data_IF_944922152212
#
_entry.id   IF_944922152212
#
_cell.length_a   1.000
_cell.length_b   1.000
_cell.length_c   1.000
_cell.angle_alpha   90.00
_cell.angle_beta   90.00
_cell.angle_gamma   90.00
#
_symmetry.space_group_name_H-M   'P 1'
#
loop_
_entity.id
_entity.type
_entity.pdbx_description
1 polymer ?
#
# COMPACT_ATOMS: atom_id res chain seq x y z
N UNK A 1 -15.01 2.29 -1.96
CA UNK A 1 -15.00 3.05 -0.64
C UNK A 1 -13.02 2.73 -0.46
N UNK A 2 -12.61 1.56 -0.16
CA UNK A 2 -11.17 1.42 0.16
C UNK A 2 -10.12 2.05 -0.52
N UNK A 3 -10.33 2.22 -2.17
CA UNK A 3 -9.53 3.31 -2.44
C UNK A 3 -9.82 4.85 -2.15
N UNK A 4 -10.54 5.61 -1.94
CA UNK A 4 -10.75 6.29 -1.14
C UNK A 4 -10.07 6.74 -0.03
N UNK A 5 -10.41 6.25 0.58
CA UNK A 5 -9.92 5.84 2.04
C UNK A 5 -8.30 5.64 2.09
N UNK A 6 -7.88 4.67 1.04
CA UNK A 6 -6.42 4.28 0.99
C UNK A 6 -5.55 5.74 0.48
N UNK A 7 -6.04 6.38 0.01
CA UNK A 7 -5.69 7.14 -1.40
C UNK A 7 -4.52 7.97 -0.71
N UNK A 8 -4.66 8.84 0.55
CA UNK A 8 -4.02 9.75 1.04
C UNK A 8 -2.54 8.88 1.92
N UNK A 9 -2.50 7.73 1.71
CA UNK A 9 -1.66 6.67 2.27
C UNK A 9 -0.62 6.61 1.29
N UNK A 10 -1.10 6.62 -0.32
CA UNK A 10 -0.05 6.63 -1.12
C UNK A 10 0.21 8.07 -1.66
N UNK A 11 -0.75 9.03 -1.50
CA UNK A 11 -0.55 10.24 -1.85
C UNK A 11 0.20 11.40 -1.26
N UNK A 12 0.40 11.15 0.07
CA UNK A 12 1.34 11.84 0.89
C UNK A 12 2.55 11.90 1.01
N UNK A 13 3.38 10.16 0.69
CA UNK A 13 4.28 10.30 0.67
C UNK A 13 4.94 10.27 -0.89
N UNK A 14 4.26 10.35 -1.62
CA UNK A 14 4.57 10.65 -3.04
C UNK A 14 4.43 12.30 -3.57
N UNK A 15 3.70 13.30 -3.10
CA UNK A 15 4.00 14.28 -2.64
C UNK A 15 4.98 14.73 -2.14
N UNK A 16 5.19 14.59 -0.72
CA UNK A 16 6.76 14.87 -0.32
C UNK A 16 7.87 14.25 -0.72
N UNK A 17 8.01 13.27 -1.72
CA UNK A 17 9.11 13.00 -2.41
C UNK A 17 9.09 14.19 -3.46
N UNK A 18 7.85 14.57 -4.62
CA UNK A 18 8.38 15.29 -5.27
C UNK A 18 8.56 16.65 -4.73
N UNK A 19 8.12 17.15 -3.43
CA UNK A 19 8.38 18.35 -3.29
C UNK A 19 10.22 18.47 -2.71
N UNK A 20 10.91 17.54 -2.47
CA UNK A 20 11.87 17.33 -2.35
C UNK A 20 13.46 16.96 -3.24
N UNK A 21 12.38 16.54 -5.00
CA UNK A 21 13.14 16.70 -5.97
C UNK A 21 13.72 18.19 -6.11
N UNK A 22 15.07 18.15 -6.92
CA UNK A 22 16.06 19.37 -7.38
C UNK A 22 15.32 19.35 -8.80
N UNK A 23 14.61 20.70 -9.21
CA UNK A 23 14.60 20.56 -10.61
C UNK A 23 15.95 20.89 -11.60
N UNK A 24 17.28 21.07 -10.96
CA UNK A 24 18.15 21.23 -11.68
C UNK A 24 18.33 19.66 -12.27
N UNK A 25 17.97 18.86 -11.92
CA UNK A 25 18.10 17.42 -12.51
C UNK A 25 17.34 17.31 -13.76
N UNK A 26 15.58 17.94 -14.03
CA UNK A 26 14.91 18.09 -14.74
C UNK A 26 15.63 19.35 -15.94
N UNK A 27 16.35 20.48 -15.50
CA UNK A 27 16.86 21.26 -16.64
C UNK A 27 18.28 20.69 -17.41
N UNK A 28 18.73 19.54 -16.70
CA UNK A 28 20.21 18.77 -16.97
C UNK A 28 19.46 18.01 -17.87
N UNK A 29 18.36 17.43 -17.79
CA UNK A 29 18.28 16.37 -18.52
C UNK A 29 17.53 16.71 -20.04
N UNK A 30 16.72 18.28 -19.59
CA UNK A 30 15.96 18.57 -20.70
C UNK A 30 16.98 18.92 -21.57
N UNK A 31 18.18 19.78 -21.19
CA UNK A 31 19.27 20.51 -22.01
C UNK A 31 20.12 19.75 -22.44
N UNK A 32 20.43 18.01 -22.35
CA UNK A 32 20.64 17.19 -22.98
C UNK A 32 19.85 16.87 -24.40
N UNK A 33 18.63 17.75 -24.79
CA UNK A 33 17.73 17.27 -25.25
C UNK A 33 16.51 16.09 -25.35
N UNK A 34 16.50 15.70 -24.08
CA UNK A 34 15.00 15.06 -23.98
C UNK A 34 13.96 15.69 -24.00
N UNK A 35 12.88 15.07 -24.20
CA UNK A 35 11.52 15.69 -24.17
C UNK A 35 11.27 15.60 -22.90
N UNK A 36 9.69 16.89 -22.40
CA UNK A 36 9.40 16.27 -21.14
C UNK A 36 9.15 14.76 -20.46
N UNK A 37 8.23 14.33 -21.08
CA UNK A 37 7.85 13.06 -21.00
C UNK A 37 8.68 11.83 -20.99
N UNK A 38 10.07 11.93 -21.80
CA UNK A 38 11.18 11.26 -21.21
C UNK A 38 12.40 11.46 -19.82
N UNK A 39 11.84 12.81 -19.63
CA UNK A 39 12.39 13.44 -18.06
C UNK A 39 12.08 12.88 -17.02
N UNK A 40 10.44 13.38 -16.87
CA UNK A 40 10.25 12.12 -15.96
C UNK A 40 9.70 10.70 -15.85
N UNK A 41 9.83 10.40 -17.11
CA UNK A 41 9.97 8.82 -16.99
C UNK A 41 11.08 8.00 -17.01
N UNK A 42 12.51 8.90 -17.18
CA UNK A 42 13.84 8.31 -16.46
C UNK A 42 14.15 9.01 -15.51
N UNK A 43 13.72 10.50 -14.98
CA UNK A 43 14.25 10.82 -14.15
C UNK A 43 13.52 11.28 -12.54
N UNK A 44 12.19 11.52 -12.75
CA UNK A 44 11.27 11.78 -11.72
C UNK A 44 11.05 10.21 -11.28
N UNK A 45 10.40 9.51 -12.12
CA UNK A 45 9.74 8.52 -11.90
C UNK A 45 10.41 7.72 -11.19
N UNK A 46 11.91 7.18 -11.60
CA UNK A 46 12.66 6.09 -10.43
C UNK A 46 13.01 6.94 -9.26
N UNK A 47 13.12 8.22 -9.01
CA UNK A 47 12.90 8.69 -7.75
C UNK A 47 11.92 8.53 -6.82
N UNK A 48 11.05 8.29 -7.52
CA UNK A 48 9.70 8.57 -6.98
C UNK A 48 9.31 6.70 -6.29
N UNK A 49 10.24 6.15 -7.25
CA UNK A 49 9.94 4.75 -6.62
C UNK A 49 10.01 4.79 -5.14
N UNK A 50 11.00 5.11 -4.79
CA UNK A 50 10.93 4.21 -2.79
C UNK A 50 9.69 5.27 -2.25
N UNK A 51 9.18 6.16 -2.63
CA UNK A 51 7.64 6.67 -1.93
C UNK A 51 6.46 5.90 -2.19
N UNK A 52 6.45 5.39 -3.68
CA UNK A 52 5.50 4.58 -4.15
C UNK A 52 6.00 2.57 -3.47
N UNK A 53 6.85 2.36 -3.35
CA UNK A 53 6.99 1.29 -2.41
C UNK A 53 6.28 1.51 -1.61
N UNK A 54 6.89 2.58 -0.60
CA UNK A 54 6.59 2.62 1.11
C UNK A 54 4.97 3.04 1.21
N UNK A 55 4.37 3.76 0.37
CA UNK A 55 2.68 4.42 0.44
C UNK A 55 2.07 2.88 0.39
N UNK A 56 3.13 1.80 -0.95
CA UNK A 56 1.83 0.56 -1.54
C UNK A 56 2.15 -0.13 -0.35
N UNK A 57 3.17 -0.16 0.58
CA UNK A 57 3.03 -1.33 1.64
C UNK A 57 2.45 -0.60 2.88
N UNK A 58 2.45 0.50 3.23
CA UNK A 58 1.31 1.06 3.88
C UNK A 58 -0.37 0.61 3.89
N UNK A 59 -0.40 0.60 2.47
CA UNK A 59 -2.13 0.33 1.79
C UNK A 59 -2.13 -1.11 2.16
N UNK A 60 -1.42 -1.90 1.77
CA UNK A 60 -1.36 -3.19 1.68
C UNK A 60 -1.53 -4.08 3.67
N UNK A 61 -0.87 -3.48 4.16
CA UNK A 61 -0.95 -3.65 5.72
C UNK A 61 -2.28 -3.42 6.35
N UNK A 62 -2.93 -2.21 5.85
CA UNK A 62 -3.83 -1.72 6.43
C UNK A 62 -4.85 -2.48 5.62
N UNK A 63 -5.25 -3.11 4.19
CA UNK A 63 -6.24 -3.43 3.53
C UNK A 63 -6.19 -5.11 4.26
N UNK A 64 -4.89 -5.58 4.72
CA UNK A 64 -4.84 -7.08 5.18
C UNK A 64 -5.49 -7.30 6.37
N UNK A 65 -5.12 -6.19 7.24
CA UNK A 65 -5.78 -5.57 8.46
C UNK A 65 -7.19 -5.66 9.12
N UNK A 66 -7.95 -4.99 7.67
CA UNK A 66 -9.27 -4.13 7.79
C UNK A 66 -9.95 -5.33 7.77
N UNK A 67 -11.07 -5.11 8.31
CA UNK A 67 -12.51 -5.73 9.01
C UNK A 67 -13.54 -5.19 8.99
N UNK A 68 -13.62 -4.10 9.22
CA UNK A 68 -14.83 -3.29 9.52
C UNK A 68 -15.57 -3.06 8.28
N UNK A 69 -14.80 -2.11 7.08
CA UNK A 69 -15.65 -2.29 6.05
C UNK A 69 -16.05 -3.43 5.09
N UNK A 70 -15.24 -4.39 5.47
CA UNK A 70 -15.61 -5.94 4.63
C UNK A 70 -16.87 -6.56 5.28
N UNK A 71 -16.88 -6.97 6.50
CA UNK A 71 -17.73 -7.05 7.27
C UNK A 71 -18.84 -6.36 6.94
N UNK A 72 -19.01 -5.21 6.72
CA UNK A 72 -20.36 -4.50 6.47
C UNK A 72 -21.07 -4.99 5.23
N UNK A 73 -19.80 -4.95 4.16
CA UNK A 73 -20.42 -5.15 2.32
C UNK A 73 -20.70 -6.52 2.60
N UNK A 74 -20.27 -7.67 3.63
CA UNK A 74 -20.39 -8.87 3.53
C UNK A 74 -19.53 -9.97 2.53
N UNK A 75 -18.43 -9.08 2.89
CA UNK A 75 -17.00 -9.64 1.75
C UNK A 75 -16.18 -10.20 2.73
N UNK A 76 -16.14 -11.91 2.09
CA UNK A 76 -14.82 -12.65 2.98
C UNK A 76 -13.55 -12.63 2.42
N UNK A 77 -13.10 -12.00 3.68
CA UNK A 77 -11.37 -11.58 3.90
C UNK A 77 -11.07 -12.73 4.98
N UNK A 78 -9.56 -12.91 5.42
CA UNK A 78 -8.96 -13.26 6.02
C UNK A 78 -9.34 -12.86 7.57
N UNK A 79 -9.48 -11.61 8.01
CA UNK A 79 -10.12 -10.88 8.79
C UNK A 79 -11.26 -11.12 9.33
N UNK A 80 -12.42 -11.84 8.08
CA UNK A 80 -13.89 -11.85 8.71
C UNK A 80 -13.92 -13.29 8.94
N UNK A 81 -13.08 -14.37 8.45
CA UNK A 81 -13.44 -15.81 8.46
C UNK A 81 -12.63 -16.10 9.95
N UNK A 82 -11.71 -15.47 10.45
CA UNK A 82 -11.18 -15.23 11.60
C UNK A 82 -12.18 -15.13 12.79
N UNK A 83 -13.15 -14.24 12.43
CA UNK A 83 -13.69 -13.51 13.60
C UNK A 83 -14.86 -14.09 13.33
N UNK A 84 -15.46 -14.72 12.69
CA UNK A 84 -16.54 -15.47 12.38
C UNK A 84 -16.06 -17.19 13.10
N UNK A 85 -14.98 -17.81 13.16
CA UNK A 85 -14.44 -18.94 13.28
C UNK A 85 -14.54 -18.52 15.16
N UNK A 86 -14.18 -17.32 15.82
CA UNK A 86 -13.85 -17.53 17.04
C UNK A 86 -15.30 -17.03 17.55
N UNK A 87 -15.90 -16.55 17.07
CA UNK A 87 -17.47 -16.42 17.54
C UNK A 87 -18.43 -18.14 17.49
N UNK A 88 -17.94 -18.70 16.91
CA UNK A 88 -18.66 -20.28 16.44
C UNK A 88 -18.08 -20.82 17.52
N UNK A 89 -16.68 -20.86 17.42
CA UNK A 89 -16.25 -22.05 18.57
C UNK A 89 -15.21 -21.58 19.74
N UNK A 90 -15.32 -20.47 19.94
CA UNK A 90 -15.14 -19.78 21.07
C UNK A 90 -13.74 -20.11 21.12
N UNK A 91 -12.70 -19.42 20.72
CA UNK A 91 -11.28 -20.09 20.65
C UNK A 91 -10.73 -21.51 19.70
N UNK A 92 -11.51 -21.97 18.78
CA UNK A 92 -11.22 -23.08 18.10
C UNK A 92 -9.78 -22.99 17.35
N UNK A 93 -9.12 -23.91 16.84
CA UNK A 93 -7.49 -24.19 16.34
C UNK A 93 -7.68 -23.42 15.37
N UNK A 94 -8.62 -23.54 14.43
CA UNK A 94 -8.73 -23.06 12.67
C UNK A 94 -8.81 -21.59 12.88
N UNK A 95 -9.04 -20.63 14.23
CA UNK A 95 -9.12 -19.33 13.85
C UNK A 95 -7.62 -18.86 14.35
N UNK A 96 -6.65 -20.01 14.90
CA UNK A 96 -5.05 -19.34 15.22
C UNK A 96 -4.55 -19.68 14.25
N UNK A 97 -4.85 -20.63 13.48
CA UNK A 97 -4.06 -20.77 12.36
C UNK A 97 -4.21 -20.01 10.97
N UNK A 98 -5.69 -19.48 11.03
CA UNK A 98 -5.64 -18.29 9.71
C UNK A 98 -4.94 -16.76 10.18
N UNK A 99 -5.37 -16.73 11.65
CA UNK A 99 -4.66 -15.74 12.49
C UNK A 99 -3.18 -15.80 11.79
N UNK A 100 -2.61 -16.69 11.83
CA UNK A 100 -1.32 -17.32 11.71
C UNK A 100 -0.46 -16.87 10.33
N UNK A 101 -1.43 -17.47 9.51
CA UNK A 101 -1.26 -16.91 7.90
C UNK A 101 -1.11 -15.35 7.72
N UNK A 102 -2.04 -14.91 7.99
CA UNK A 102 -2.51 -13.61 8.25
C UNK A 102 -1.03 -12.79 8.38
N UNK A 103 -0.40 -13.41 9.52
CA UNK A 103 0.78 -12.37 10.61
C UNK A 103 1.50 -12.99 9.68
N UNK A 104 1.65 -14.11 9.02
CA UNK A 104 2.90 -14.39 8.02
C UNK A 104 3.00 -13.58 6.76
N UNK A 105 1.53 -13.66 6.28
CA UNK A 105 1.54 -12.43 5.14
C UNK A 105 1.75 -11.33 5.09
N UNK A 106 1.13 -10.28 6.85
CA UNK A 106 1.77 -9.42 6.91
C UNK A 106 3.41 -9.29 6.50
N UNK A 107 4.04 -10.44 7.32
CA UNK A 107 5.63 -10.30 7.79
C UNK A 107 6.33 -10.11 6.16
N UNK A 108 5.69 -11.32 5.06
CA UNK A 108 6.39 -11.09 4.17
C UNK A 108 5.96 -10.05 3.63
N UNK A 109 5.00 -8.94 3.22
CA UNK A 109 4.77 -7.97 2.63
C UNK A 109 5.99 -6.70 3.10
N UNK A 110 6.55 -6.89 4.54
CA UNK A 110 7.58 -5.90 4.82
C UNK A 110 8.50 -6.25 4.78
#
# INVERSE_FOLDING_TARGET
VSVIAYFPFLYLPISAALRRLDPALEDAAAALGLGPWRVFARVVLPQLRLAICGGSLLVGLHLLAEYGLYVFIRFDTFTTAIVDQFQSTFNGPAANMLAAVLVACCLFLL
#
